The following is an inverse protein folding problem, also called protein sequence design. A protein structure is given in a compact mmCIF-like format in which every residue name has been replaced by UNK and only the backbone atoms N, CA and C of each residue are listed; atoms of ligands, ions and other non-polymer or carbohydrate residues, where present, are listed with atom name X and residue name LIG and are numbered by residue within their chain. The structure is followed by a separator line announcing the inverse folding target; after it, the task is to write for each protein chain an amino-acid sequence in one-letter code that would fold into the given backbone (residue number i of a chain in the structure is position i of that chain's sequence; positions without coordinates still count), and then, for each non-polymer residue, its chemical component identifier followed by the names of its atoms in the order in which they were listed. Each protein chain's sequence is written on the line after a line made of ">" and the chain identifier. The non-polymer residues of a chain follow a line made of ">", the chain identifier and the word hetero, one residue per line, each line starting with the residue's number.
data_IF_491638646659
#
_entry.id   IF_491638646659
#
_cell.length_a   1.000
_cell.length_b   1.000
_cell.length_c   1.000
_cell.angle_alpha   90.00
_cell.angle_beta   90.00
_cell.angle_gamma   90.00
#
_symmetry.space_group_name_H-M   'P 1'
#
loop_
_entity.id
_entity.type
_entity.pdbx_description
1 polymer ?
#
# COMPACT_ATOMS: atom_id res chain seq x y z
N UNK A 1 -9.67 7.86 7.88
CA UNK A 1 -10.57 7.04 6.40
C UNK A 1 -11.43 6.49 6.95
N UNK A 2 -12.25 5.94 6.33
CA UNK A 2 -13.95 5.40 6.60
C UNK A 2 -14.33 5.65 7.29
N UNK A 3 -14.09 7.03 8.22
CA UNK A 3 -14.89 7.85 9.21
C UNK A 3 -14.17 7.19 10.76
N UNK A 4 -12.85 6.47 10.22
CA UNK A 4 -11.73 5.66 11.48
C UNK A 4 -10.71 6.86 11.82
N UNK A 5 -10.25 7.06 12.51
CA UNK A 5 -8.92 7.72 12.71
C UNK A 5 -7.54 7.21 12.98
N UNK A 6 -7.03 7.10 11.66
CA UNK A 6 -5.74 6.04 11.47
C UNK A 6 -4.21 6.97 11.31
N UNK A 7 -3.48 6.46 12.03
CA UNK A 7 -2.72 6.89 12.25
C UNK A 7 -1.35 6.14 11.54
N UNK A 8 0.10 6.60 11.90
CA UNK A 8 1.11 5.83 11.08
C UNK A 8 1.21 4.15 11.32
N UNK A 9 0.53 3.78 12.60
CA UNK A 9 1.09 2.29 12.65
C UNK A 9 -0.27 1.61 11.58
N UNK A 10 -1.15 1.97 11.75
CA UNK A 10 -2.52 1.62 10.93
C UNK A 10 -1.98 1.42 8.89
N UNK A 11 -0.99 2.76 8.34
CA UNK A 11 -0.19 1.82 7.48
C UNK A 11 0.69 1.09 7.67
N UNK A 12 1.56 0.97 8.96
CA UNK A 12 2.73 0.34 9.48
C UNK A 12 2.00 -1.54 9.16
N UNK A 13 1.18 -1.64 9.89
CA UNK A 13 0.83 -3.20 10.05
C UNK A 13 -0.15 -3.63 8.70
N UNK A 14 -0.61 -2.51 7.67
CA UNK A 14 -0.96 -3.06 6.72
C UNK A 14 0.04 -3.28 5.28
N UNK A 15 0.91 -2.65 5.02
CA UNK A 15 2.42 -2.65 4.55
C UNK A 15 3.34 -3.84 5.19
N UNK A 16 2.68 -4.44 6.17
CA UNK A 16 3.62 -5.75 6.98
C UNK A 16 3.07 -6.86 6.47
N UNK A 17 2.22 -6.59 6.79
CA UNK A 17 1.22 -7.78 6.04
C UNK A 17 1.19 -8.12 4.88
N UNK A 18 0.93 -7.17 4.01
CA UNK A 18 1.13 -7.67 2.27
C UNK A 18 2.63 -7.76 1.82
N UNK A 19 3.74 -7.60 2.46
CA UNK A 19 4.83 -7.84 2.64
C UNK A 19 4.92 -9.14 3.12
N UNK A 20 4.52 -9.50 4.17
CA UNK A 20 4.87 -11.32 4.97
C UNK A 20 4.02 -11.83 3.96
N UNK A 21 2.52 -11.93 2.86
CA UNK A 21 2.12 -12.76 2.47
C UNK A 21 2.58 -12.87 0.83
N UNK A 22 3.59 -11.65 0.24
CA UNK A 22 4.48 -11.87 -0.91
C UNK A 22 5.32 -12.61 -0.35
N UNK A 23 6.30 -12.91 0.61
CA UNK A 23 7.30 -13.36 1.39
C UNK A 23 6.99 -14.70 1.32
N UNK A 24 5.55 -15.12 2.28
CA UNK A 24 5.56 -16.50 2.57
C UNK A 24 4.88 -17.46 2.02
N UNK A 25 5.81 -18.43 1.19
CA UNK A 25 5.02 -18.96 0.15
C UNK A 25 4.10 -19.95 -0.01
N UNK A 26 3.13 -20.04 1.45
CA UNK A 26 1.96 -20.97 1.63
C UNK A 26 0.86 -19.75 1.84
N UNK A 27 1.29 -18.56 1.78
CA UNK A 27 0.24 -17.24 2.00
C UNK A 27 -0.78 -17.56 0.96
N UNK A 28 -1.89 -17.53 0.65
CA UNK A 28 -3.07 -17.69 -0.07
C UNK A 28 -4.50 -17.14 0.53
N UNK A 29 -5.31 -16.88 -0.17
CA UNK A 29 -6.39 -16.08 -0.22
C UNK A 29 -7.69 -17.13 0.36
N UNK A 30 -8.16 -16.54 0.70
CA UNK A 30 -10.18 -17.39 1.31
C UNK A 30 -9.98 -18.22 0.20
N UNK A 31 -10.16 -17.50 -1.08
CA UNK A 31 -10.49 -18.24 -2.12
C UNK A 31 -9.82 -19.52 -2.59
N UNK A 32 -8.29 -19.51 -2.16
CA UNK A 32 -7.12 -20.18 -2.64
C UNK A 32 -6.29 -19.50 -3.60
N UNK A 33 -6.52 -18.17 -4.50
CA UNK A 33 -5.58 -17.37 -4.85
C UNK A 33 -4.14 -17.33 -3.94
N UNK A 34 -2.88 -17.90 -4.02
CA UNK A 34 -1.62 -17.45 -3.71
C UNK A 34 -1.38 -16.30 -4.12
N UNK A 35 -0.63 -15.41 -2.64
CA UNK A 35 -0.61 -13.77 -2.44
C UNK A 35 0.55 -14.00 -3.33
N UNK A 36 1.38 -13.36 -4.44
CA UNK A 36 2.01 -12.90 -4.77
C UNK A 36 2.34 -11.21 -5.31
N UNK A 37 3.30 -10.83 -5.80
CA UNK A 37 3.59 -9.11 -6.10
C UNK A 37 2.65 -9.04 -7.64
N UNK A 38 2.37 -9.74 -8.75
CA UNK A 38 1.44 -9.79 -9.35
C UNK A 38 0.18 -9.67 -9.24
N UNK A 39 -0.27 -10.64 -8.08
CA UNK A 39 -1.84 -10.45 -7.77
C UNK A 39 -2.45 -9.05 -6.78
N UNK A 40 -1.10 -8.68 -5.86
CA UNK A 40 -1.38 -7.20 -5.22
C UNK A 40 -1.03 -6.40 -6.09
N UNK A 41 -0.20 -6.20 -7.51
CA UNK A 41 0.11 -5.06 -7.85
C UNK A 41 -1.48 -5.01 -8.70
N UNK A 42 -2.11 -6.04 -9.18
CA UNK A 42 -3.55 -6.03 -9.66
C UNK A 42 -4.45 -5.21 -8.81
N UNK A 43 -4.49 -5.79 -7.36
CA UNK A 43 -5.54 -5.40 -6.17
C UNK A 43 -4.90 -3.55 -6.15
N UNK A 44 -3.84 -3.27 -6.36
CA UNK A 44 -3.09 -1.68 -5.90
C UNK A 44 -3.73 -0.76 -7.63
N UNK A 45 -3.98 -1.56 -8.71
CA UNK A 45 -4.60 -0.83 -9.35
C UNK A 45 -6.13 -0.68 -9.55
N UNK A 46 -6.91 -1.58 -8.68
CA UNK A 46 -8.22 -2.09 -8.99
C UNK A 46 -8.46 -0.80 -7.53
N UNK A 47 -7.75 -0.55 -6.17
CA UNK A 47 -8.12 -0.07 -5.53
C UNK A 47 -7.83 1.93 -5.84
N UNK A 48 -6.96 1.57 -6.38
CA UNK A 48 -6.48 3.20 -6.92
C UNK A 48 -7.68 4.16 -8.05
N UNK A 49 -8.15 3.20 -8.37
CA UNK A 49 -9.56 3.51 -9.39
C UNK A 49 -10.65 3.59 -8.54
N UNK A 50 -10.58 3.07 -7.62
CA UNK A 50 -11.76 3.47 -6.49
C UNK A 50 -11.60 4.46 -5.59
N UNK A 51 -10.14 4.72 -5.49
CA UNK A 51 -9.77 5.89 -4.47
C UNK A 51 -9.97 7.46 -5.72
N UNK A 52 -9.86 7.20 -6.73
CA UNK A 52 -9.48 8.50 -7.78
C UNK A 52 -11.83 8.81 -7.82
N UNK A 53 -12.33 7.48 -8.27
CA UNK A 53 -13.78 7.94 -7.90
C UNK A 53 -14.63 8.39 -6.94
N UNK A 54 -14.05 7.88 -5.64
CA UNK A 54 -14.20 8.69 -4.21
C UNK A 54 -13.25 9.92 -4.30
N UNK A 55 -12.70 10.12 -4.39
CA UNK A 55 -12.02 11.87 -4.14
C UNK A 55 -12.25 12.44 -5.03
N UNK A 56 -13.01 12.15 -6.40
CA UNK A 56 -12.97 12.69 -7.71
C UNK A 56 -11.72 13.22 -8.27
N UNK A 57 -11.74 13.64 -9.40
CA UNK A 57 -10.83 13.73 -10.33
C UNK A 57 -9.75 14.79 -9.65
N UNK A 58 -10.52 16.01 -9.73
CA UNK A 58 -9.60 17.39 -9.09
C UNK A 58 -8.71 17.07 -7.46
N UNK A 59 -9.58 16.46 -6.58
CA UNK A 59 -9.19 16.09 -5.48
C UNK A 59 -7.77 15.39 -5.55
N UNK A 60 -8.13 14.23 -6.46
CA UNK A 60 -6.97 13.47 -6.54
C UNK A 60 -5.71 14.30 -7.39
N UNK A 61 -6.12 14.32 -8.34
CA UNK A 61 -4.94 15.24 -9.21
C UNK A 61 -4.23 16.13 -8.32
N UNK A 62 -4.85 17.22 -6.96
CA UNK A 62 -4.03 18.10 -6.22
C UNK A 62 -3.25 17.17 -5.24
N UNK A 63 -4.07 16.14 -5.45
CA UNK A 63 -3.25 15.38 -3.59
C UNK A 63 -1.71 14.76 -4.05
N UNK A 64 -1.18 13.90 -3.24
CA UNK A 64 0.31 13.38 -3.12
C UNK A 64 -0.01 11.47 -3.71
N UNK A 65 -0.71 11.60 -4.32
CA UNK A 65 -1.30 9.91 -4.22
C UNK A 65 -0.40 9.67 -5.15
N UNK A 66 0.68 9.82 -5.72
CA UNK A 66 1.57 8.97 -6.82
C UNK A 66 2.61 8.82 -5.77
N UNK A 67 3.26 9.50 -5.10
CA UNK A 67 3.92 9.68 -4.09
C UNK A 67 3.91 8.44 -3.40
N UNK A 68 2.45 8.70 -2.56
CA UNK A 68 2.28 7.60 -1.42
C UNK A 68 2.18 6.14 -1.98
N UNK A 69 2.18 6.14 -3.87
CA UNK A 69 1.84 4.68 -4.18
C UNK A 69 2.83 4.07 -4.55
N UNK A 70 4.16 4.97 -4.81
CA UNK A 70 5.48 4.85 -4.99
C UNK A 70 6.15 4.16 -4.13
N UNK A 71 5.97 4.82 -2.84
CA UNK A 71 6.57 4.66 -1.38
C UNK A 71 5.90 3.36 -0.60
N UNK A 72 4.61 3.15 -1.37
CA UNK A 72 4.03 1.84 -0.38
C UNK A 72 4.19 1.00 -1.46
N UNK A 73 4.23 0.88 -2.72
CA UNK A 73 4.53 -0.06 -3.50
C UNK A 73 6.21 -0.39 -3.20
N UNK A 74 6.95 0.07 -3.28
CA UNK A 74 8.25 0.06 -2.91
C UNK A 74 8.61 -0.74 -1.54
N UNK A 75 8.09 -0.44 -0.57
CA UNK A 75 8.04 -1.20 0.57
C UNK A 75 7.23 -2.68 0.72
N UNK A 76 5.98 -2.85 0.44
CA UNK A 76 5.79 -3.63 0.06
C UNK A 76 6.45 -4.69 -0.74
N UNK A 77 6.91 -4.47 -1.62
CA UNK A 77 7.67 -5.39 -2.58
C UNK A 77 9.09 -5.46 -2.56
N UNK A 78 9.56 -4.55 -1.91
CA UNK A 78 10.90 -5.02 -1.58
C UNK A 78 11.09 -6.11 -1.16
N UNK A 79 12.51 -7.12 -1.61
CA UNK A 79 12.89 -8.22 -0.63
C UNK A 79 13.39 -8.05 0.95
N UNK A 80 14.10 -6.53 1.08
CA UNK A 80 14.01 -6.56 2.66
C UNK A 80 13.09 -5.91 3.21
N UNK A 81 12.47 -6.48 4.49
CA UNK A 81 11.76 -5.62 5.19
C UNK A 81 12.58 -4.25 5.95
N UNK A 82 11.80 -3.26 5.32
CA UNK A 82 12.25 -2.05 6.41
C UNK A 82 11.85 -1.92 7.44
N UNK A 83 12.55 -1.37 8.32
CA UNK A 83 11.79 -1.05 9.96
C UNK A 83 10.62 -0.09 9.77
N UNK A 84 10.77 1.18 9.25
CA UNK A 84 9.93 1.86 9.20
C UNK A 84 9.32 2.72 8.12
N UNK A 85 8.21 2.53 7.34
CA UNK A 85 7.47 3.47 6.62
C UNK A 85 8.22 5.35 6.77
N UNK A 86 8.29 5.35 7.78
CA UNK A 86 8.36 6.73 7.89
C UNK A 86 9.65 7.10 7.60
N UNK A 87 10.30 6.37 7.78
CA UNK A 87 12.33 6.56 7.88
C UNK A 87 12.54 7.34 6.37
N UNK A 88 11.66 5.53 4.97
CA UNK A 88 11.32 6.59 3.73
C UNK A 88 10.46 7.71 3.27
N UNK A 89 9.79 8.01 4.41
CA UNK A 89 8.75 8.87 4.33
C UNK A 89 9.51 10.08 4.35
N UNK A 90 10.40 10.44 5.58
CA UNK A 90 10.61 11.53 6.20
C UNK A 90 11.70 12.45 4.95
N UNK A 91 12.46 12.13 4.30
CA UNK A 91 13.20 12.50 3.22
C UNK A 91 11.94 13.07 2.11
N UNK A 92 10.65 13.22 1.99
CA UNK A 92 9.76 13.51 1.46
C UNK A 92 9.15 14.74 2.14
N UNK A 93 9.05 14.99 2.80
CA UNK A 93 8.66 16.23 4.29
C UNK A 93 9.42 17.44 4.30
N UNK A 94 9.29 18.75 3.04
CA UNK A 94 9.92 19.60 3.02
C UNK A 94 9.06 20.22 3.34
#
# INVERSE_FOLDING_TARGET
>A
IHNLMEDAATAEICRAQLWQWIHHPTAALSDGRKVSERLYRQFLAEELEKIQTLYGAEAYAASRMNEALQLFDDLVTSNDFAEFLTLSAYGKLD
#
